data_IF_883598936349
#
_entry.id   IF_883598936349
#
_cell.length_a   1.000
_cell.length_b   1.000
_cell.length_c   1.000
_cell.angle_alpha   90.00
_cell.angle_beta   90.00
_cell.angle_gamma   90.00
#
_symmetry.space_group_name_H-M   'P 1'
#
loop_
_entity.id
_entity.type
_entity.pdbx_description
1 polymer ?
#
# COMPACT_ATOMS: atom_id res chain seq x y z
N UNK A 1 8.12 -7.19 12.94
CA UNK A 1 7.43 -6.28 14.28
C UNK A 1 5.81 -6.85 13.66
N UNK A 2 5.31 -6.31 14.23
CA UNK A 2 3.95 -6.21 13.86
C UNK A 2 3.12 -5.14 14.38
N UNK A 3 2.24 -4.16 13.04
CA UNK A 3 1.24 -3.43 13.48
C UNK A 3 0.05 -3.28 13.09
N UNK A 4 -0.98 -2.77 13.57
CA UNK A 4 -2.29 -3.32 13.99
C UNK A 4 -2.80 -2.12 13.34
N UNK A 5 -4.08 -1.95 12.34
CA UNK A 5 -4.42 -0.82 11.35
C UNK A 5 -5.77 -1.30 11.26
N UNK A 6 -6.53 0.15 11.14
CA UNK A 6 -7.74 -0.57 10.49
C UNK A 6 -8.02 0.77 9.31
N UNK A 7 -8.54 -0.10 8.30
CA UNK A 7 -8.86 0.96 6.87
C UNK A 7 -10.47 0.09 6.14
N UNK A 8 -11.29 1.51 6.45
CA UNK A 8 -12.57 0.62 5.92
C UNK A 8 -12.75 0.20 4.62
N UNK A 9 -13.65 0.26 3.99
CA UNK A 9 -13.58 -1.09 2.35
C UNK A 9 -13.84 0.27 1.83
N UNK A 10 -12.76 0.30 0.41
CA UNK A 10 -12.72 1.13 -0.71
C UNK A 10 -11.98 2.56 -0.17
N UNK A 11 -10.82 2.12 0.69
CA UNK A 11 -10.41 3.58 1.63
C UNK A 11 -8.89 2.93 1.60
N UNK A 12 -7.83 4.17 1.50
CA UNK A 12 -6.71 3.94 2.16
C UNK A 12 -7.03 4.68 2.91
N UNK A 13 -7.22 5.01 4.63
CA UNK A 13 -6.96 5.42 5.81
C UNK A 13 -5.61 6.03 6.09
N UNK A 14 -5.78 7.02 6.59
CA UNK A 14 -3.91 8.15 6.75
C UNK A 14 -3.56 7.29 8.56
N UNK A 15 -4.22 6.00 8.98
CA UNK A 15 -3.56 5.43 9.93
C UNK A 15 -2.55 4.28 9.18
N UNK A 16 -3.55 3.94 8.18
CA UNK A 16 -2.94 2.75 7.31
C UNK A 16 -1.83 3.08 6.10
N UNK A 17 -2.31 4.17 5.71
CA UNK A 17 -1.23 4.89 4.88
C UNK A 17 0.85 5.21 5.74
N UNK A 18 0.29 5.75 7.03
CA UNK A 18 1.55 5.85 7.66
C UNK A 18 2.24 4.64 8.28
N UNK A 19 1.13 3.45 8.36
CA UNK A 19 1.71 2.21 8.97
C UNK A 19 2.60 1.80 7.97
N UNK A 20 1.82 2.44 6.82
CA UNK A 20 2.60 1.12 5.15
C UNK A 20 3.84 2.27 5.45
N UNK A 21 4.16 3.52 5.32
CA UNK A 21 5.51 4.54 5.58
C UNK A 21 6.32 3.58 6.66
N UNK A 22 5.75 3.84 7.58
CA UNK A 22 6.80 3.22 8.90
C UNK A 22 7.15 1.60 8.77
N UNK A 23 6.51 1.11 8.03
CA UNK A 23 7.03 -0.49 7.54
C UNK A 23 7.84 -0.61 7.29
N UNK A 24 8.10 0.38 6.01
CA UNK A 24 9.03 0.85 4.66
C UNK A 24 10.45 1.61 5.37
N UNK A 25 10.51 1.70 6.14
CA UNK A 25 11.28 2.79 6.77
C UNK A 25 12.41 2.08 7.44
N UNK A 26 12.30 0.67 7.71
CA UNK A 26 13.42 -0.30 8.64
C UNK A 26 13.87 -1.50 8.33
N UNK A 27 14.88 -1.86 8.64
CA UNK A 27 15.36 -3.30 7.91
C UNK A 27 14.83 -4.52 8.32
N UNK A 28 13.66 -4.59 9.54
CA UNK A 28 13.24 -5.40 10.13
C UNK A 28 11.72 -5.97 8.85
N UNK A 29 11.76 -6.71 8.72
CA UNK A 29 10.44 -7.44 8.51
C UNK A 29 8.82 -6.73 9.24
N UNK A 30 8.32 -6.37 8.63
CA UNK A 30 6.90 -5.49 9.43
C UNK A 30 5.75 -6.43 8.35
N UNK A 31 4.90 -7.12 9.84
CA UNK A 31 3.65 -7.75 9.18
C UNK A 31 2.49 -6.25 9.74
N UNK A 32 1.79 -6.05 8.69
CA UNK A 32 0.44 -5.24 8.80
C UNK A 32 -0.64 -5.91 9.05
N UNK A 33 -1.23 -6.22 10.45
CA UNK A 33 -2.83 -6.64 10.29
C UNK A 33 -3.62 -5.38 10.05
N UNK A 34 -4.28 -5.53 9.30
CA UNK A 34 -5.58 -4.79 8.73
C UNK A 34 -6.87 -5.46 9.33
N UNK A 35 -7.58 -4.22 9.82
CA UNK A 35 -9.16 -4.73 9.91
C UNK A 35 -9.85 -3.80 9.61
N UNK A 36 -10.54 -4.32 8.30
CA UNK A 36 -10.99 -4.04 7.42
C UNK A 36 -10.47 -4.30 5.90
N UNK A 37 -10.18 -3.64 4.72
CA UNK A 37 -9.78 -4.17 3.61
C UNK A 37 -8.42 -4.06 3.52
N UNK A 38 -7.47 -4.54 2.77
CA UNK A 38 -6.02 -4.30 2.77
C UNK A 38 -5.47 -4.37 1.40
N UNK A 39 -5.76 -5.02 0.75
CA UNK A 39 -5.85 -5.00 -0.75
C UNK A 39 -5.27 -3.36 -1.84
N UNK A 40 -6.12 -2.62 -1.39
CA UNK A 40 -5.42 -1.17 -1.72
C UNK A 40 -4.50 -0.55 -1.01
N UNK A 41 -4.11 -1.09 -0.57
CA UNK A 41 -2.85 -0.86 0.44
C UNK A 41 -1.76 -1.25 -0.60
N UNK A 42 -1.79 -2.07 -1.56
CA UNK A 42 -0.64 -2.53 -2.33
C UNK A 42 -0.21 -1.01 -3.66
N UNK A 43 -1.53 0.03 -3.21
CA UNK A 43 -0.78 1.28 -4.26
C UNK A 43 -0.17 2.18 -3.48
N UNK A 44 -0.51 1.83 -1.77
CA UNK A 44 0.60 2.68 -0.73
C UNK A 44 2.29 2.08 -0.61
N UNK A 45 1.87 0.73 -0.64
CA UNK A 45 3.24 0.05 -1.07
C UNK A 45 4.12 0.84 -2.16
N UNK A 46 3.37 0.60 -3.35
CA UNK A 46 4.06 0.82 -4.45
C UNK A 46 4.27 2.70 -4.95
N UNK A 47 3.82 3.42 -3.66
CA UNK A 47 4.09 4.93 -3.71
C UNK A 47 5.03 5.23 -2.68
N UNK A 48 5.34 4.56 -2.00
CA UNK A 48 6.04 4.74 -0.49
C UNK A 48 7.32 3.90 -0.52
N UNK A 49 7.57 2.66 -1.64
CA UNK A 49 8.94 1.55 -1.68
C UNK A 49 9.73 2.84 -1.82
N UNK A 50 11.12 2.19 -1.53
CA UNK A 50 12.36 2.73 -2.15
C UNK A 50 12.75 2.27 -3.46
N UNK A 51 12.31 3.09 -4.28
CA UNK A 51 13.29 2.68 -5.66
C UNK A 51 13.94 1.64 -5.62
N UNK A 52 13.47 1.19 -7.04
CA UNK A 52 13.75 -0.42 -7.37
C UNK A 52 13.57 -1.60 -6.53
N UNK A 53 12.55 -1.32 -5.66
CA UNK A 53 11.85 -2.40 -5.14
C UNK A 53 10.88 -3.54 -5.64
N UNK A 54 10.59 -4.71 -5.60
CA UNK A 54 9.57 -4.99 -5.70
C UNK A 54 8.53 -5.39 -4.73
N UNK A 55 7.31 -4.90 -5.41
CA UNK A 55 5.98 -5.12 -4.83
C UNK A 55 5.18 -6.50 -5.10
N UNK A 56 5.03 -7.19 -4.42
CA UNK A 56 4.17 -7.95 -4.53
C UNK A 56 2.67 -8.28 -4.41
N UNK A 57 1.57 -8.55 -5.20
CA UNK A 57 -0.19 -8.14 -4.87
C UNK A 57 -0.99 -9.27 -5.74
N UNK A 58 -1.90 -9.62 -4.81
CA UNK A 58 -3.06 -10.45 -5.66
C UNK A 58 -3.97 -9.81 -6.62
N UNK A 59 -4.07 -10.34 -8.01
CA UNK A 59 -5.07 -9.41 -8.91
C UNK A 59 -5.80 -10.49 -9.38
N UNK A 60 -7.52 -10.40 -9.13
CA UNK A 60 -8.23 -11.52 -9.82
C UNK A 60 -7.89 -11.66 -11.25
N UNK A 61 -7.94 -12.67 -11.66
CA UNK A 61 -8.15 -13.21 -12.95
C UNK A 61 -6.26 -13.01 -13.82
N UNK A 62 -5.20 -12.60 -12.70
CA UNK A 62 -3.79 -12.40 -13.20
C UNK A 62 -2.97 -13.27 -12.22
N UNK A 63 -3.67 -13.52 -11.09
CA UNK A 63 -2.94 -14.19 -10.04
C UNK A 63 -1.87 -13.11 -8.97
N UNK A 64 -0.55 -13.71 -9.12
CA UNK A 64 0.41 -12.70 -8.48
C UNK A 64 0.88 -11.26 -9.45
N UNK A 65 0.73 -10.38 -8.95
CA UNK A 65 1.33 -9.35 -10.01
C UNK A 65 2.74 -9.06 -9.07
N UNK A 66 3.71 -9.15 -9.85
CA UNK A 66 5.02 -8.29 -9.88
C UNK A 66 5.59 -6.87 -9.67
N UNK A 67 5.38 -5.62 -9.32
CA UNK A 67 5.55 -4.25 -9.54
C UNK A 67 7.15 -4.24 -9.09
N UNK A 68 8.46 -3.69 -10.19
CA UNK A 68 9.27 -3.28 -9.96
C UNK A 68 8.95 -1.72 -9.46
N UNK A 69 9.32 -0.92 -8.52
CA UNK A 69 8.92 0.77 -7.87
C UNK A 69 9.46 1.61 -9.00
N UNK A 70 9.51 2.25 -9.56
CA UNK A 70 10.11 3.04 -10.37
C UNK A 70 9.64 4.59 -10.42
N UNK A 71 9.50 5.88 -10.50
CA UNK A 71 9.29 7.20 -10.86
C UNK A 71 8.22 7.20 -11.76
N UNK A 72 7.13 6.34 -12.86
CA UNK A 72 6.30 6.05 -13.22
C UNK A 72 5.42 5.79 -12.41
N UNK A 73 5.69 4.26 -12.13
CA UNK A 73 4.97 3.43 -11.23
C UNK A 73 4.14 4.20 -9.96
N UNK A 74 5.05 5.16 -9.51
CA UNK A 74 5.13 5.88 -7.98
C UNK A 74 4.15 6.94 -8.60
N UNK A 75 4.20 7.59 -9.65
CA UNK A 75 3.20 8.46 -9.92
C UNK A 75 2.00 8.21 -10.67
N UNK A 76 1.49 6.66 -10.60
CA UNK A 76 0.68 6.41 -11.70
C UNK A 76 -0.16 5.99 -10.18
N UNK A 77 0.47 4.83 -9.16
CA UNK A 77 0.19 4.95 -7.43
C UNK A 77 -0.41 6.31 -7.50
N UNK A 78 0.22 6.87 -7.12
CA UNK A 78 -0.40 8.71 -6.31
C UNK A 78 -1.54 8.73 -6.98
N UNK A 79 -1.43 8.60 -8.23
CA UNK A 79 -2.60 9.44 -9.55
C UNK A 79 -3.90 8.53 -8.75
N UNK A 80 -3.45 7.18 -9.07
CA UNK A 80 -4.80 6.29 -8.44
C UNK A 80 -5.29 6.78 -6.98
N UNK A 81 -4.65 6.98 -6.36
CA UNK A 81 -4.64 7.11 -4.74
C UNK A 81 -5.31 8.58 -4.53
N UNK A 82 -4.94 9.55 -5.39
CA UNK A 82 -5.63 11.16 -5.55
C UNK A 82 -6.80 11.25 -6.17
N UNK A 83 -7.56 9.93 -7.17
CA UNK A 83 -8.32 10.08 -7.45
C UNK A 83 -10.05 9.01 -6.74
N UNK A 84 -8.97 8.96 -5.70
CA UNK A 84 -10.05 8.14 -4.59
C UNK A 84 -10.67 9.27 -3.95
N UNK A 85 -12.13 9.01 -3.43
CA UNK A 85 -12.39 10.01 -2.56
C UNK A 85 -11.91 10.10 -0.96
N UNK A 86 -11.92 11.33 -0.37
CA UNK A 86 -11.15 11.06 0.78
C UNK A 86 -11.88 10.55 1.23
N UNK A 87 -11.19 9.00 2.11
CA UNK A 87 -12.09 8.27 3.10
C UNK A 87 -12.62 8.95 4.34
N UNK A 88 -13.76 9.31 4.67
CA UNK A 88 -14.21 9.42 6.12
C UNK A 88 -13.79 8.60 7.41
N UNK A 89 -13.20 9.15 7.99
CA UNK A 89 -12.53 8.06 9.24
C UNK A 89 -13.72 8.21 10.41
#
# INVERSE_FOLDING_TARGET
KTLKVRNPAGTISLEALEAVREALQGDESVLLLVEGEEDLLALAAIAYAPEGSLVFYGQPGEGLVAVKVNGEKREKALSVIGAMPEGEV
#
